data_IF_217488437963
#
_entry.id   IF_217488437963
#
_cell.length_a   1.000
_cell.length_b   1.000
_cell.length_c   1.000
_cell.angle_alpha   90.00
_cell.angle_beta   90.00
_cell.angle_gamma   90.00
#
_symmetry.space_group_name_H-M   'P 1'
#
loop_
_entity.id
_entity.type
_entity.pdbx_description
1 polymer ?
#
# COMPACT_ATOMS: atom_id res chain seq x y z
N UNK A 1 -8.94 -16.21 13.58
CA UNK A 1 -9.64 -14.50 14.23
C UNK A 1 -10.71 -14.25 13.28
N UNK A 2 -11.98 -13.70 14.08
CA UNK A 2 -13.09 -13.59 12.89
C UNK A 2 -12.56 -12.42 11.86
N UNK A 3 -13.11 -11.70 11.09
CA UNK A 3 -12.95 -10.85 9.32
C UNK A 3 -13.12 -9.60 10.73
N UNK A 4 -13.88 -9.29 11.74
CA UNK A 4 -13.79 -8.42 12.25
C UNK A 4 -12.80 -7.52 13.23
N UNK A 5 -12.53 -9.21 13.80
CA UNK A 5 -11.29 -8.54 15.09
C UNK A 5 -10.24 -8.30 14.24
N UNK A 6 -9.77 -9.13 12.76
CA UNK A 6 -8.77 -8.56 11.91
C UNK A 6 -8.77 -7.01 11.73
N UNK A 7 -9.85 -6.84 11.07
CA UNK A 7 -10.25 -5.31 11.16
C UNK A 7 -9.57 -4.26 12.21
N UNK A 8 -10.62 -5.49 13.69
CA UNK A 8 -9.84 -4.10 14.80
C UNK A 8 -8.89 -4.04 14.89
N UNK A 9 -8.19 -5.33 14.75
CA UNK A 9 -6.40 -5.14 15.03
C UNK A 9 -5.64 -4.30 13.94
N UNK A 10 -5.86 -4.05 12.71
CA UNK A 10 -5.44 -3.23 11.67
C UNK A 10 -5.41 -1.95 12.05
N UNK A 11 -6.52 -1.45 13.19
CA UNK A 11 -7.27 -0.13 13.25
C UNK A 11 -6.37 0.34 14.94
N UNK A 12 -5.72 -0.63 15.49
CA UNK A 12 -5.41 -0.79 16.95
C UNK A 12 -4.51 0.52 17.11
N UNK A 13 -4.03 1.65 17.83
CA UNK A 13 -3.70 2.92 18.14
C UNK A 13 -2.06 1.70 18.01
N UNK A 14 -1.59 0.57 19.24
CA UNK A 14 -0.18 0.68 19.23
C UNK A 14 -0.18 -0.35 17.70
N UNK A 15 -0.76 -0.17 16.84
CA UNK A 15 0.20 -1.04 15.40
C UNK A 15 0.69 -0.25 15.25
N UNK A 16 2.03 -0.47 14.37
CA UNK A 16 3.05 -0.16 14.01
C UNK A 16 2.68 0.34 12.58
N UNK A 17 3.08 1.57 12.56
CA UNK A 17 3.03 2.72 11.56
C UNK A 17 4.18 2.33 10.25
N UNK A 18 4.31 3.06 9.09
CA UNK A 18 5.23 3.05 8.35
C UNK A 18 6.15 3.44 8.51
N UNK A 19 6.68 4.49 9.32
CA UNK A 19 7.68 4.95 10.52
C UNK A 19 8.67 3.64 11.02
N UNK A 20 8.15 3.31 12.06
CA UNK A 20 8.38 2.44 12.36
C UNK A 20 9.13 0.98 11.81
N UNK A 21 8.39 0.47 10.45
CA UNK A 21 8.92 -0.48 9.84
C UNK A 21 10.33 0.49 8.97
N UNK A 22 10.61 1.59 8.25
CA UNK A 22 11.12 2.56 7.87
C UNK A 22 12.52 2.13 8.82
N UNK A 23 12.63 2.70 9.82
CA UNK A 23 13.56 3.10 10.78
C UNK A 23 14.33 1.70 11.12
N UNK A 24 13.37 0.51 11.19
CA UNK A 24 14.19 -0.82 11.72
C UNK A 24 14.72 -1.14 10.30
N UNK A 25 13.90 -1.34 9.45
CA UNK A 25 14.40 -2.07 7.91
C UNK A 25 15.65 -1.31 7.04
N UNK A 26 15.52 0.06 7.18
CA UNK A 26 16.73 0.81 6.49
C UNK A 26 17.36 1.72 6.99
N UNK A 27 18.86 1.58 6.28
CA UNK A 27 20.10 2.28 7.25
C UNK A 27 20.85 2.88 5.88
N UNK A 28 20.75 4.22 4.99
CA UNK A 28 20.08 4.82 5.96
C UNK A 28 18.88 5.01 5.64
N UNK A 29 18.08 5.91 5.97
CA UNK A 29 16.49 6.93 4.96
C UNK A 29 17.00 8.45 5.24
N UNK A 30 16.29 8.27 3.64
CA UNK A 30 17.08 9.51 3.31
C UNK A 30 14.98 10.59 2.87
N UNK A 31 14.23 11.18 3.42
CA UNK A 31 12.72 11.60 3.11
C UNK A 31 12.99 12.88 2.22
N UNK A 32 12.37 12.33 1.34
CA UNK A 32 12.06 13.56 0.09
C UNK A 32 10.54 14.18 0.25
N UNK A 33 10.84 15.29 0.32
CA UNK A 33 9.33 15.93 0.45
C UNK A 33 8.65 16.62 -0.59
N UNK A 34 7.29 16.96 -0.93
CA UNK A 34 6.58 17.78 -1.94
C UNK A 34 6.24 17.32 -3.11
N UNK A 35 5.20 17.83 -3.75
CA UNK A 35 4.83 17.10 -4.61
C UNK A 35 5.25 17.68 -6.45
N UNK A 36 5.88 18.90 -6.01
CA UNK A 36 6.30 20.51 -6.99
C UNK A 36 5.47 20.99 -7.47
N UNK A 37 4.34 21.13 -7.26
CA UNK A 37 3.10 21.81 -7.99
C UNK A 37 2.35 22.29 -6.75
N UNK A 38 2.00 21.97 -5.39
CA UNK A 38 0.62 22.46 -4.64
C UNK A 38 1.77 22.25 -3.19
N UNK A 39 1.79 20.73 -2.44
CA UNK A 39 2.16 21.13 -0.91
C UNK A 39 3.38 19.64 -0.98
N UNK A 40 4.15 19.58 0.43
CA UNK A 40 4.25 18.67 1.25
C UNK A 40 3.06 17.65 1.80
N UNK A 41 2.89 16.56 1.51
CA UNK A 41 1.64 15.94 2.36
C UNK A 41 2.38 15.29 2.77
N UNK A 42 2.36 15.48 4.24
CA UNK A 42 2.82 14.65 5.64
C UNK A 42 2.05 13.06 5.45
N UNK A 43 1.06 12.52 5.10
CA UNK A 43 0.19 11.31 5.03
C UNK A 43 1.35 10.27 4.78
N UNK A 44 2.31 11.20 3.65
CA UNK A 44 2.95 10.39 2.63
C UNK A 44 4.45 10.37 3.23
N UNK A 45 4.76 9.61 3.44
CA UNK A 45 6.81 9.43 4.07
C UNK A 45 7.10 9.09 2.50
N UNK A 46 7.91 9.67 2.22
CA UNK A 46 8.96 8.91 1.10
C UNK A 46 9.82 9.47 0.53
N UNK A 47 11.04 8.90 0.27
CA UNK A 47 12.44 8.70 0.24
C UNK A 47 13.26 7.49 -0.43
N UNK A 48 14.86 7.72 -0.29
CA UNK A 48 15.65 7.11 -0.68
C UNK A 48 16.12 6.10 0.31
N UNK A 49 16.31 4.82 0.56
CA UNK A 49 16.59 4.19 1.67
C UNK A 49 17.31 2.96 1.21
N UNK A 50 18.62 2.56 2.22
CA UNK A 50 18.84 0.99 1.85
C UNK A 50 18.65 0.20 2.66
N UNK A 51 18.47 -1.00 2.07
CA UNK A 51 17.81 -2.16 2.79
C UNK A 51 18.56 -3.48 2.46
N UNK A 52 20.08 -3.37 3.52
CA UNK A 52 21.57 -3.77 3.83
C UNK A 52 21.81 -3.71 1.96
N UNK A 53 22.57 -3.95 1.36
CA UNK A 53 23.02 -3.77 0.14
C UNK A 53 22.09 -3.24 -0.79
N UNK A 54 20.92 -3.01 -0.47
CA UNK A 54 20.15 -2.59 -1.88
C UNK A 54 19.79 -1.12 -1.51
N UNK A 55 19.93 -0.75 -2.75
CA UNK A 55 19.47 0.88 -2.65
C UNK A 55 17.79 0.67 -3.20
N UNK A 56 17.43 1.57 -2.24
CA UNK A 56 14.99 1.51 -2.62
C UNK A 56 14.74 2.93 -2.73
N UNK A 57 13.68 2.99 -2.97
CA UNK A 57 13.07 3.99 -3.09
C UNK A 57 11.54 3.46 -2.01
N UNK A 58 11.20 4.13 -0.82
CA UNK A 58 9.70 3.36 -0.45
C UNK A 58 9.19 4.99 -0.29
N UNK A 59 7.81 4.36 -0.74
CA UNK A 59 6.64 5.24 -0.26
C UNK A 59 5.36 4.77 0.79
N UNK A 60 5.35 5.87 1.11
CA UNK A 60 4.56 4.94 2.71
C UNK A 60 3.52 5.69 3.01
N UNK A 61 2.35 5.45 3.31
CA UNK A 61 1.48 6.17 4.11
C UNK A 61 1.28 6.19 5.61
N UNK A 62 1.65 7.52 6.15
CA UNK A 62 1.69 7.77 7.77
C UNK A 62 0.63 7.77 8.03
N UNK A 63 -0.05 7.02 8.83
CA UNK A 63 -0.94 6.55 9.73
C UNK A 63 -1.63 7.85 10.89
N UNK A 64 -0.42 8.47 11.38
CA UNK A 64 -0.80 9.15 12.67
C UNK A 64 -0.81 10.31 12.20
N UNK A 65 -0.66 10.96 10.66
CA UNK A 65 -0.65 11.74 10.14
C UNK A 65 -2.21 11.94 9.46
N UNK A 66 -3.09 13.22 9.52
CA UNK A 66 -4.60 13.02 8.95
C UNK A 66 -5.13 11.42 8.78
N UNK A 67 -4.79 10.70 9.98
CA UNK A 67 -5.35 9.31 9.67
C UNK A 67 -4.66 8.59 8.60
N UNK A 68 -3.43 8.72 8.18
CA UNK A 68 -3.32 8.40 7.28
C UNK A 68 -3.72 8.49 5.61
N UNK A 69 -4.72 9.75 5.80
CA UNK A 69 -5.78 9.81 4.22
C UNK A 69 -4.77 10.88 3.55
N UNK A 70 -4.57 10.80 2.25
CA UNK A 70 -3.71 11.34 1.40
C UNK A 70 -4.37 12.31 0.77
N UNK A 71 -3.76 13.67 0.62
CA UNK A 71 -4.68 14.37 -0.39
C UNK A 71 -4.32 14.27 -1.90
N UNK A 72 -4.92 15.16 -2.87
CA UNK A 72 -4.04 14.72 -4.31
C UNK A 72 -2.67 15.02 -4.25
N UNK A 73 -1.91 16.38 -3.19
CA UNK A 73 -0.79 16.29 -3.53
C UNK A 73 0.35 15.40 -2.88
N UNK A 74 -0.53 14.67 -1.74
CA UNK A 74 0.30 12.90 -1.95
C UNK A 74 0.41 12.05 -2.49
N UNK A 75 -0.52 11.89 -3.23
CA UNK A 75 -0.31 10.64 -4.74
C UNK A 75 0.36 11.43 -5.37
N UNK A 76 0.29 12.96 -5.95
CA UNK A 76 1.61 13.46 -6.79
C UNK A 76 2.71 13.15 -6.57
N UNK A 77 3.19 13.65 -4.68
CA UNK A 77 4.07 13.34 -4.58
C UNK A 77 4.70 11.46 -4.69
N UNK A 78 4.43 10.82 -4.25
CA UNK A 78 3.92 9.36 -4.52
C UNK A 78 4.55 9.51 -5.87
N UNK A 79 3.79 9.70 -7.31
CA UNK A 79 4.12 9.51 -8.46
C UNK A 79 5.34 10.07 -8.83
N UNK A 80 5.73 11.20 -7.93
CA UNK A 80 7.02 11.54 -8.66
C UNK A 80 8.08 11.15 -8.77
N UNK A 81 8.22 10.59 -6.74
CA UNK A 81 8.98 9.54 -6.17
C UNK A 81 9.16 8.19 -7.32
N UNK A 82 7.98 7.88 -7.56
CA UNK A 82 7.90 6.17 -8.52
C UNK A 82 9.35 6.59 -9.98
N UNK A 83 8.61 7.54 -10.22
CA UNK A 83 9.15 8.30 -11.57
C UNK A 83 10.63 8.60 -11.22
N UNK A 84 11.25 8.69 -9.99
CA UNK A 84 12.87 8.92 -9.56
C UNK A 84 13.29 7.75 -9.43
N UNK A 85 12.58 7.05 -8.55
CA UNK A 85 13.46 5.37 -8.32
C UNK A 85 13.13 4.85 -10.21
N UNK A 86 12.21 5.12 -10.69
CA UNK A 86 12.43 4.43 -12.04
C UNK A 86 13.87 4.77 -13.11
N UNK A 87 14.00 6.50 -13.14
CA UNK A 87 15.06 7.06 -13.73
C UNK A 87 16.21 6.46 -13.16
N UNK A 88 16.48 6.09 -12.09
CA UNK A 88 17.75 5.61 -11.57
C UNK A 88 17.79 3.83 -10.97
N UNK A 89 16.73 3.30 -11.49
CA UNK A 89 16.76 2.11 -11.23
C UNK A 89 16.67 1.46 -9.91
N UNK A 90 15.89 2.12 -8.99
CA UNK A 90 15.63 1.47 -7.30
C UNK A 90 14.65 0.56 -7.55
N UNK A 91 15.18 -0.57 -7.41
CA UNK A 91 13.19 -0.96 -6.60
C UNK A 91 12.32 -0.01 -5.92
N UNK A 92 11.36 0.00 -6.14
CA UNK A 92 9.90 0.35 -5.42
C UNK A 92 9.40 -0.40 -4.20
N UNK A 93 9.31 0.40 -2.84
CA UNK A 93 8.51 -0.60 -2.29
C UNK A 93 7.58 0.01 -1.33
N UNK A 94 5.96 0.28 -1.60
CA UNK A 94 5.02 0.60 -1.19
C UNK A 94 4.60 0.26 0.58
N UNK A 95 4.37 0.51 1.24
CA UNK A 95 4.00 0.63 2.36
C UNK A 95 2.19 1.32 2.87
N UNK A 96 1.53 0.13 2.79
CA UNK A 96 -0.19 0.96 2.80
C UNK A 96 -0.45 0.86 4.10
N UNK A 97 -1.01 1.56 4.51
CA UNK A 97 -2.36 1.90 5.86
C UNK A 97 -2.79 3.11 5.90
N UNK A 98 -4.11 2.86 4.79
CA UNK A 98 -4.89 4.05 5.59
C UNK A 98 -6.51 3.77 5.31
N UNK A 99 -7.12 4.62 6.16
CA UNK A 99 -8.94 3.80 5.60
C UNK A 99 -9.18 4.21 4.42
N UNK A 100 -8.71 5.20 3.36
CA UNK A 100 -8.77 5.81 2.80
C UNK A 100 -7.79 7.04 2.01
N UNK A 101 -8.32 7.26 0.53
CA UNK A 101 -8.12 8.84 0.19
C UNK A 101 -8.91 9.55 0.88
N UNK A 102 -8.41 11.16 1.09
CA UNK A 102 -8.80 12.64 1.50
C UNK A 102 -10.30 12.45 1.10
N UNK A 103 -11.35 13.00 1.95
CA UNK A 103 -12.67 13.06 1.28
C UNK A 103 -13.09 14.56 1.31
N UNK A 104 -12.59 15.59 1.88
CA UNK A 104 -12.70 17.07 1.73
C UNK A 104 -12.53 17.51 0.25
N UNK A 105 -14.05 19.30 0.52
CA UNK A 105 -13.92 19.70 -0.58
C UNK A 105 -12.60 19.81 -1.20
N UNK A 106 -11.57 20.63 -0.25
CA UNK A 106 -10.24 20.84 -1.01
C UNK A 106 -9.49 19.77 -1.94
N UNK A 107 -9.72 18.49 -1.04
CA UNK A 107 -9.58 17.28 -2.15
C UNK A 107 -9.57 17.44 -3.09
N UNK A 108 -10.82 17.37 -3.23
CA UNK A 108 -11.84 17.30 -5.24
C UNK A 108 -11.48 18.52 -5.58
N UNK A 109 -11.68 19.36 -5.21
CA UNK A 109 -11.33 21.14 -6.16
C UNK A 109 -9.53 20.32 -6.41
N UNK A 110 -8.68 20.10 -5.44
CA UNK A 110 -7.41 19.38 -5.86
C UNK A 110 -7.47 18.70 -7.00
N UNK A 111 -8.66 17.58 -7.35
CA UNK A 111 -8.51 16.42 -7.92
C UNK A 111 -8.12 15.24 -7.69
N UNK A 112 -8.86 14.60 -6.49
CA UNK A 112 -8.55 13.71 -5.82
C UNK A 112 -8.71 12.54 -6.71
N UNK A 113 -9.37 12.13 -7.37
CA UNK A 113 -9.48 11.50 -8.84
C UNK A 113 -8.57 10.82 -9.68
N UNK A 114 -8.29 12.25 -10.31
CA UNK A 114 -7.11 12.17 -11.05
C UNK A 114 -6.10 11.78 -10.41
N UNK A 115 -5.40 12.20 -9.74
CA UNK A 115 -4.13 12.15 -8.62
C UNK A 115 -4.17 10.47 -8.53
N UNK A 116 -5.06 9.90 -8.51
CA UNK A 116 -5.21 8.34 -7.94
C UNK A 116 -5.12 7.67 -9.40
N UNK A 117 -5.96 7.91 -10.25
CA UNK A 117 -5.84 7.63 -11.87
C UNK A 117 -4.82 7.41 -12.22
N UNK A 118 -3.76 8.38 -12.22
CA UNK A 118 -2.31 8.63 -13.05
C UNK A 118 -1.29 7.71 -12.23
N UNK A 119 -1.76 7.35 -10.71
CA UNK A 119 -0.74 6.91 -9.89
C UNK A 119 -0.86 5.18 -10.81
N UNK A 120 -2.28 4.77 -10.85
CA UNK A 120 -2.88 3.41 -11.17
C UNK A 120 -2.23 3.16 -12.43
N UNK A 121 -2.25 4.31 -13.28
CA UNK A 121 -1.73 3.88 -14.43
C UNK A 121 -0.13 3.95 -14.56
N UNK A 122 0.43 5.16 -14.48
CA UNK A 122 1.84 4.74 -14.03
C UNK A 122 2.65 4.13 -13.12
N UNK A 123 2.11 3.18 -11.97
CA UNK A 123 2.57 2.32 -11.49
C UNK A 123 2.17 1.04 -11.89
N UNK A 124 1.51 0.77 -13.20
CA UNK A 124 0.93 -0.44 -14.13
C UNK A 124 2.22 -0.75 -15.20
N UNK A 125 2.54 0.71 -15.47
CA UNK A 125 4.05 1.10 -16.23
C UNK A 125 5.59 1.08 -15.59
N UNK A 126 5.42 1.07 -14.57
CA UNK A 126 6.96 1.23 -14.07
C UNK A 126 8.07 0.11 -14.82
N UNK A 127 8.57 0.18 -14.94
CA UNK A 127 10.13 -0.58 -15.23
C UNK A 127 11.13 -0.92 -14.37
N UNK A 128 10.91 -0.71 -12.98
CA UNK A 128 11.32 -1.12 -11.66
C UNK A 128 10.65 -2.05 -11.41
N UNK A 129 11.10 -3.15 -10.38
CA UNK A 129 10.77 -4.06 -9.88
C UNK A 129 9.96 -3.12 -8.63
N UNK A 130 8.75 -3.63 -8.30
CA UNK A 130 7.97 -2.91 -7.66
C UNK A 130 6.98 -4.16 -6.29
N UNK A 131 6.94 -3.43 -5.18
CA UNK A 131 6.37 -4.22 -3.81
C UNK A 131 5.33 -3.68 -3.28
N UNK A 132 4.43 -4.13 -2.72
CA UNK A 132 3.43 -2.96 -1.91
C UNK A 132 3.01 -4.28 -0.92
N UNK A 133 3.31 -3.60 0.31
CA UNK A 133 2.69 -4.16 1.58
C UNK A 133 1.90 -3.38 1.97
N UNK A 134 0.48 -4.23 2.76
CA UNK A 134 -0.18 -3.60 3.57
C UNK A 134 0.06 -3.94 5.47
N UNK A 135 0.23 -2.82 5.81
CA UNK A 135 0.74 -3.17 7.11
C UNK A 135 -0.14 -2.57 7.95
N UNK A 136 -1.26 -2.01 7.42
CA UNK A 136 -2.51 -1.99 8.13
C UNK A 136 -3.75 -2.41 7.63
N UNK A 137 -4.75 -0.81 7.25
CA UNK A 137 -5.62 -0.50 6.21
C UNK A 137 -5.51 -0.37 4.76
N UNK A 138 -6.10 -0.94 3.75
CA UNK A 138 -5.99 -1.11 2.70
C UNK A 138 -7.08 -0.04 2.13
N UNK A 139 -7.44 0.95 2.49
CA UNK A 139 -8.65 1.60 2.29
C UNK A 139 -9.04 1.96 0.66
N UNK A 140 -9.60 1.16 0.17
CA UNK A 140 -10.21 1.26 -1.17
C UNK A 140 -9.65 1.93 -2.19
N UNK A 141 -9.68 2.97 -3.19
CA UNK A 141 -8.48 3.38 -4.29
C UNK A 141 -7.93 4.57 -3.32
N UNK A 142 -7.78 5.06 -2.18
CA UNK A 142 -6.81 5.22 -1.72
C UNK A 142 -5.55 4.67 -1.50
N UNK A 143 -5.62 3.43 -0.75
CA UNK A 143 -4.28 2.63 -1.05
C UNK A 143 -4.18 1.43 -2.38
N UNK A 144 -4.73 1.84 -3.14
CA UNK A 144 -5.11 0.89 -4.45
C UNK A 144 -3.88 2.26 -5.57
N UNK A 145 -3.98 3.06 -5.71
CA UNK A 145 -3.27 4.09 -5.49
C UNK A 145 -1.54 4.36 -5.68
N UNK A 146 -1.14 3.04 -4.83
CA UNK A 146 -0.33 2.53 -4.38
C UNK A 146 -0.33 1.28 -4.37
N UNK A 147 -1.01 0.27 -4.46
CA UNK A 147 -0.77 -0.97 -4.72
C UNK A 147 -0.78 -1.46 -5.98
N UNK A 148 -0.46 -1.16 -6.94
CA UNK A 148 -0.39 -1.53 -8.18
C UNK A 148 0.89 -1.79 -8.35
N UNK A 149 1.29 -3.16 -8.24
CA UNK A 149 2.56 -3.86 -8.38
C UNK A 149 3.09 -4.85 -8.52
N UNK A 150 4.09 -5.55 -8.76
CA UNK A 150 4.54 -6.54 -9.08
C UNK A 150 4.51 -7.87 -8.25
N UNK A 151 4.42 -7.58 -7.04
CA UNK A 151 4.06 -8.59 -5.92
C UNK A 151 3.20 -7.29 -5.04
N UNK A 152 1.90 -7.93 -4.72
CA UNK A 152 0.95 -7.36 -3.10
C UNK A 152 1.55 -8.31 -1.87
N UNK A 153 1.72 -7.98 -1.16
CA UNK A 153 1.83 -8.49 0.03
C UNK A 153 1.02 -8.07 1.28
N UNK A 154 0.51 -8.47 2.84
CA UNK A 154 -0.31 -8.29 3.67
C UNK A 154 0.63 -9.20 4.46
N UNK A 155 0.21 -7.88 6.04
CA UNK A 155 0.55 -8.32 7.45
C UNK A 155 -0.23 -9.20 7.78
N UNK A 156 -0.51 -10.31 8.27
CA UNK A 156 -1.69 -11.30 8.56
C UNK A 156 -2.97 -10.72 9.36
N UNK A 157 -3.01 -9.94 10.06
CA UNK A 157 -3.95 -8.96 10.76
C UNK A 157 -4.23 -7.48 10.06
N UNK A 158 -3.38 -7.71 8.70
CA UNK A 158 -4.44 -6.14 7.41
C UNK A 158 -5.58 -6.55 6.97
N UNK A 159 -5.84 -5.83 6.93
CA UNK A 159 -7.26 -5.85 5.52
C UNK A 159 -7.26 -4.83 4.96
N UNK A 160 -7.74 -5.39 3.24
CA UNK A 160 -7.86 -4.69 2.30
C UNK A 160 -8.92 -4.76 1.41
N UNK A 161 -10.17 -3.72 1.33
CA UNK A 161 -11.13 -3.40 0.50
C UNK A 161 -11.57 -2.51 -0.07
N UNK A 162 -12.86 -2.18 -0.78
CA UNK A 162 -13.29 -1.55 -1.89
C UNK A 162 -13.86 0.00 -0.85
N UNK A 163 -13.99 -0.87 -0.06
CA UNK A 163 -15.18 -0.19 1.10
C UNK A 163 -15.13 -0.68 2.56
N UNK A 164 -15.32 0.64 3.52
CA UNK A 164 -14.90 0.22 5.01
C UNK A 164 -16.32 -0.97 4.99
N UNK A 165 -16.66 -1.94 6.61
CA UNK A 165 -17.63 -2.68 6.92
C UNK A 165 -18.55 -1.79 7.23
N UNK A 166 -18.53 -0.52 7.67
CA UNK A 166 -19.39 0.24 8.25
C UNK A 166 -20.68 1.32 7.08
N UNK A 167 -19.33 1.19 6.36
CA UNK A 167 -19.34 1.70 4.60
C UNK A 167 -20.85 0.59 3.92
N UNK A 168 -20.12 -0.40 3.73
CA UNK A 168 -21.22 -1.64 2.84
C UNK A 168 -22.25 -1.97 3.76
N UNK A 169 -22.47 -2.06 5.31
CA UNK A 169 -23.71 -2.44 6.18
C UNK A 169 -24.51 -1.17 5.66
N UNK A 170 -24.07 0.04 6.27
CA UNK A 170 -24.99 1.18 6.02
C UNK A 170 -26.05 1.87 4.74
N UNK A 171 -24.81 1.07 3.36
CA UNK A 171 -25.83 0.95 1.88
C UNK A 171 -26.62 -0.07 1.30
N UNK A 172 -25.82 -1.41 1.82
CA UNK A 172 -26.74 -2.38 1.49
C UNK A 172 -27.52 -3.13 2.53
N UNK A 173 -27.49 -2.72 4.09
CA UNK A 173 -28.38 -3.08 4.57
C UNK A 173 -29.25 -2.09 5.05
N UNK A 174 -28.89 -0.39 5.03
CA UNK A 174 -29.22 0.38 5.70
C UNK A 174 -29.30 0.56 7.69
N UNK A 175 -27.82 -0.36 7.35
CA UNK A 175 -28.03 -0.65 9.22
C UNK A 175 -26.62 -1.15 9.68
N UNK A 176 -25.86 0.29 10.21
CA UNK A 176 -24.54 -0.03 10.00
C UNK A 176 -24.06 -1.26 11.46
N UNK A 177 -25.06 -1.35 12.14
CA UNK A 177 -24.90 -2.45 13.30
C UNK A 177 -24.14 -3.89 12.73
N UNK A 178 -24.89 -4.12 11.75
CA UNK A 178 -24.66 -5.04 10.36
C UNK A 178 -22.93 -5.34 10.30
N UNK A 179 -22.03 -4.40 10.34
CA UNK A 179 -20.66 -4.34 10.12
C UNK A 179 -20.09 -5.76 10.62
N UNK A 180 -20.28 -6.22 11.72
CA UNK A 180 -20.07 -7.78 11.37
C UNK A 180 -20.07 -8.64 10.22
N UNK A 181 -21.20 -8.89 9.92
CA UNK A 181 -21.95 -9.74 9.06
C UNK A 181 -21.07 -9.04 7.89
N UNK A 182 -20.97 -7.80 7.48
CA UNK A 182 -20.62 -6.78 6.36
C UNK A 182 -19.12 -7.32 6.42
N UNK A 183 -18.58 -7.13 7.28
CA UNK A 183 -16.72 -7.42 6.84
C UNK A 183 -16.50 -8.94 6.20
N UNK A 184 -17.17 -10.02 6.98
CA UNK A 184 -17.39 -11.24 6.71
C UNK A 184 -17.62 -11.80 5.18
N UNK A 185 -18.72 -11.21 4.59
CA UNK A 185 -19.34 -11.07 3.33
C UNK A 185 -18.16 -10.59 2.31
N UNK A 186 -17.12 -9.37 2.96
CA UNK A 186 -16.68 -9.00 2.13
C UNK A 186 -15.51 -9.40 1.55
N UNK A 187 -15.04 -10.73 2.38
CA UNK A 187 -13.60 -11.55 2.02
C UNK A 187 -12.05 -10.30 2.03
N UNK A 188 -12.03 -9.51 3.31
CA UNK A 188 -11.42 -8.78 3.49
C UNK A 188 -10.24 -8.91 3.79
N UNK A 189 -9.75 -9.93 4.53
CA UNK A 189 -8.90 -10.37 5.09
C UNK A 189 -7.71 -11.04 4.45
N UNK A 190 -6.17 -10.76 4.57
CA UNK A 190 -4.98 -11.38 4.27
C UNK A 190 -5.25 -12.70 3.92
N UNK A 191 -6.04 -13.81 4.38
CA UNK A 191 -6.11 -15.06 3.78
C UNK A 191 -7.29 -15.35 2.67
N UNK A 192 -8.36 -14.43 3.09
CA UNK A 192 -9.52 -14.24 1.93
C UNK A 192 -8.67 -14.17 0.35
N UNK A 193 -7.73 -12.77 0.91
CA UNK A 193 -7.46 -11.93 -0.79
C UNK A 193 -5.80 -13.08 -1.08
N UNK A 194 -5.70 -14.12 -0.15
CA UNK A 194 -5.03 -14.93 -0.82
C UNK A 194 -5.27 -16.23 -1.74
N UNK A 195 -6.17 -16.59 -0.53
CA UNK A 195 -6.85 -17.65 -1.62
C UNK A 195 -7.71 -17.16 -2.91
N UNK A 196 -8.21 -15.84 -2.88
CA UNK A 196 -8.99 -15.44 -4.21
C UNK A 196 -7.78 -15.06 -4.94
N UNK A 197 -6.14 -14.90 -4.97
CA UNK A 197 -5.40 -14.56 -5.79
C UNK A 197 -5.05 -13.52 -5.80
N UNK A 198 -5.56 -12.67 -5.35
CA UNK A 198 -5.27 -11.30 -4.97
C UNK A 198 -3.71 -10.91 -4.31
N UNK A 199 -3.73 -11.50 -3.40
CA UNK A 199 -1.99 -10.96 -2.83
C UNK A 199 -1.45 -12.63 -3.31
N UNK A 200 -0.05 -12.24 -3.21
CA UNK A 200 0.85 -13.28 -3.35
C UNK A 200 1.41 -13.84 -2.05
N UNK A 201 1.55 -12.85 -1.10
CA UNK A 201 2.00 -13.16 0.38
C UNK A 201 1.57 -13.04 1.71
N UNK A 202 1.79 -13.69 2.49
CA UNK A 202 1.23 -13.31 3.83
C UNK A 202 2.20 -13.27 4.91
N UNK A 203 2.60 -12.12 5.22
CA UNK A 203 3.82 -12.31 6.28
C UNK A 203 3.15 -11.99 8.10
N UNK A 204 3.55 -12.94 8.68
CA UNK A 204 2.81 -13.41 9.93
C UNK A 204 3.34 -12.49 11.24
N UNK A 205 2.16 -12.48 11.89
CA UNK A 205 2.66 -11.27 12.87
C UNK A 205 2.41 -12.20 14.28
N UNK A 206 3.41 -12.36 14.75
CA UNK A 206 3.80 -13.57 15.73
C UNK A 206 4.73 -12.59 17.03
N UNK A 207 4.82 -11.11 16.72
CA UNK A 207 6.16 -9.99 17.20
C UNK A 207 7.44 -9.89 16.49
N UNK A 208 7.48 -11.15 15.78
CA UNK A 208 8.53 -11.00 14.59
C UNK A 208 8.54 -10.24 13.54
N UNK A 209 6.96 -9.47 13.25
CA UNK A 209 6.50 -9.54 12.00
C UNK A 209 7.66 -8.49 10.71
N UNK A 210 8.18 -7.08 11.54
CA UNK A 210 9.60 -6.49 10.96
C UNK A 210 10.53 -7.74 10.74
N UNK A 211 11.01 -7.92 11.40
CA UNK A 211 11.96 -8.61 10.45
C UNK A 211 11.60 -10.18 9.75
N UNK A 212 10.56 -10.58 10.10
CA UNK A 212 10.30 -11.43 8.69
C UNK A 212 9.81 -10.64 7.83
N UNK A 213 9.33 -9.56 7.60
CA UNK A 213 9.48 -8.65 6.56
C UNK A 213 10.59 -8.19 5.56
N UNK A 214 11.47 -8.01 5.97
CA UNK A 214 12.55 -7.43 6.22
C UNK A 214 13.42 -8.88 5.57
N UNK A 215 13.31 -10.04 5.78
CA UNK A 215 13.79 -11.18 5.14
C UNK A 215 13.44 -10.85 3.86
N UNK A 216 11.54 -11.15 3.77
CA UNK A 216 11.11 -11.45 2.56
C UNK A 216 11.12 -10.66 1.41
N UNK A 217 11.44 -9.12 2.10
CA UNK A 217 11.81 -8.27 0.98
C UNK A 217 13.33 -8.86 0.55
N UNK A 218 14.34 -9.01 0.99
CA UNK A 218 15.52 -9.27 0.75
C UNK A 218 15.66 -10.49 -0.58
N UNK A 219 14.59 -11.22 -0.12
CA UNK A 219 14.86 -12.26 -0.47
C UNK A 219 14.04 -12.13 -2.34
N UNK A 220 13.15 -10.99 -2.24
CA UNK A 220 12.27 -10.35 -2.92
C UNK A 220 13.22 -9.33 -4.38
N UNK A 221 14.30 -8.85 -3.48
CA UNK A 221 14.87 -8.19 -3.90
C UNK A 221 15.94 -8.86 -4.75
N UNK A 222 16.68 -9.93 -3.99
CA UNK A 222 17.14 -10.70 -4.73
C UNK A 222 16.88 -11.30 -6.17
N UNK A 223 15.60 -12.11 -5.98
CA UNK A 223 15.10 -12.62 -7.03
C UNK A 223 14.92 -11.71 -7.87
N UNK A 224 14.41 -10.84 -8.02
CA UNK A 224 13.65 -9.42 -9.18
C UNK A 224 14.90 -9.25 -9.31
N UNK A 225 16.00 -8.52 -9.16
CA UNK A 225 17.21 -7.78 -9.40
C UNK A 225 17.77 -9.01 -10.38
N UNK A 226 17.28 -10.26 -10.96
CA UNK A 226 17.71 -11.40 -11.76
C UNK A 226 16.96 -11.29 -13.02
N UNK A 227 15.90 -10.40 -12.46
CA UNK A 227 14.74 -10.52 -14.01
C UNK A 227 14.76 -9.32 -14.75
N UNK A 228 14.74 -9.56 -16.25
CA UNK A 228 14.99 -8.36 -17.23
C UNK A 228 13.46 -7.98 -17.22
N UNK A 229 13.45 -6.50 -17.35
CA UNK A 229 12.48 -5.46 -16.88
C UNK A 229 11.47 -6.22 -17.87
N UNK A 230 11.14 -6.62 -19.22
CA UNK A 230 10.38 -6.77 -19.84
C UNK A 230 9.65 -8.33 -19.48
N UNK A 231 10.27 -9.55 -18.45
CA UNK A 231 9.43 -10.20 -17.64
C UNK A 231 8.50 -9.75 -16.17
N UNK A 232 9.14 -9.05 -15.30
CA UNK A 232 8.28 -8.12 -14.24
C UNK A 232 7.24 -7.29 -15.48
N UNK A 233 7.25 -6.69 -15.87
CA UNK A 233 6.36 -5.84 -16.70
C UNK A 233 5.07 -6.90 -17.01
N UNK A 234 5.83 -7.97 -17.73
CA UNK A 234 4.37 -9.14 -18.36
C UNK A 234 3.97 -9.80 -16.99
N UNK A 235 4.76 -9.93 -16.05
CA UNK A 235 4.26 -10.49 -14.79
C UNK A 235 2.97 -9.78 -14.27
N UNK A 236 3.31 -8.08 -14.34
CA UNK A 236 2.92 -7.53 -13.68
C UNK A 236 1.09 -6.91 -14.22
N UNK A 237 1.20 -7.23 -16.00
CA UNK A 237 0.38 -7.26 -16.89
C UNK A 237 -0.74 -8.51 -16.57
N UNK A 238 -0.23 -9.47 -16.43
CA UNK A 238 -1.27 -10.96 -16.56
C UNK A 238 -1.84 -11.33 -15.11
N UNK A 239 -0.89 -10.47 -14.05
CA UNK A 239 -1.84 -10.60 -12.92
C UNK A 239 -2.73 -9.89 -12.61
N UNK A 240 -2.74 -8.13 -13.20
CA UNK A 240 -3.85 -7.60 -13.26
C UNK A 240 -5.00 -8.37 -14.12
N UNK A 241 -4.47 -8.99 -15.48
CA UNK A 241 -5.15 -8.95 -16.12
C UNK A 241 -6.37 -10.43 -15.37
N UNK A 242 -6.01 -10.94 -14.82
CA UNK A 242 -6.72 -12.31 -14.44
C UNK A 242 -7.27 -11.71 -12.93
N UNK A 243 -7.06 -10.69 -12.77
CA UNK A 243 -7.77 -10.17 -11.65
C UNK A 243 -8.99 -9.77 -12.18
N UNK A 244 -9.53 -9.24 -13.37
CA UNK A 244 -10.10 -8.33 -13.86
C UNK A 244 -11.09 -8.95 -14.68
N UNK A 245 -10.70 -10.32 -15.01
CA UNK A 245 -11.04 -11.16 -15.88
C UNK A 245 -10.44 -11.15 -17.38
#
# INVERSE_FOLDING_TARGET
MKAMDKVRASRHPQRLKAKDYIEYMCEPFIELHGDRLYSDDDTIIAGIAMIDEYSVMVIAQQKDRNFGMPNPEGYRKALRLAKYAEKYKFPLITLIDTPGAGCGIEAEERGQSVAIANCLLEFANLQIPTLSIVIGEGGSGGALALGVTDEIWMLENSVYSILSPEGFSSILWKDPSRKEEAAELMRMTSHDLLEDGFIDKIIKEDGGQIYHLKIEILKYLEKYSSLSASKYIKKRYDKYRRILG
#
